data_IF_593444024370
#
_entry.id   IF_593444024370
#
_cell.length_a   1.000
_cell.length_b   1.000
_cell.length_c   1.000
_cell.angle_alpha   90.00
_cell.angle_beta   90.00
_cell.angle_gamma   90.00
#
_symmetry.space_group_name_H-M   'P 1'
#
loop_
_entity.id
_entity.type
_entity.pdbx_description
1 polymer ?
#
# COMPACT_ATOMS: atom_id res chain seq x y z
N UNK A 1 -21.93 0.69 8.85
CA UNK A 1 -20.96 2.18 8.01
C UNK A 1 -19.52 1.78 8.44
N UNK A 2 -19.26 1.87 9.39
CA UNK A 2 -17.61 1.55 10.10
C UNK A 2 -16.46 0.51 8.87
N UNK A 3 -17.33 -0.66 8.86
CA UNK A 3 -16.59 -1.65 8.34
C UNK A 3 -16.01 -1.16 6.77
N UNK A 4 -16.90 -0.26 6.11
CA UNK A 4 -16.79 -0.13 4.38
C UNK A 4 -15.51 1.32 4.58
N UNK A 5 -15.90 2.39 5.78
CA UNK A 5 -14.85 3.20 5.85
C UNK A 5 -13.65 2.76 6.06
N UNK A 6 -13.36 1.39 7.36
CA UNK A 6 -11.95 0.71 7.39
C UNK A 6 -11.19 0.69 6.35
N UNK A 7 -11.77 -0.27 5.61
CA UNK A 7 -11.28 -0.73 4.53
C UNK A 7 -10.74 0.17 3.10
N UNK A 8 -11.41 1.69 3.62
CA UNK A 8 -10.92 2.92 2.83
C UNK A 8 -9.95 3.39 2.97
N UNK A 9 -9.74 3.38 4.76
CA UNK A 9 -8.60 3.88 4.90
C UNK A 9 -7.15 2.88 4.68
N UNK A 10 -7.60 1.60 5.05
CA UNK A 10 -6.35 1.07 4.91
C UNK A 10 -5.47 1.04 3.14
N UNK A 11 -6.61 1.21 2.13
CA UNK A 11 -6.11 1.41 0.82
C UNK A 11 -5.85 2.60 0.95
N UNK A 12 -6.30 4.15 1.09
CA UNK A 12 -5.96 5.34 0.58
C UNK A 12 -4.29 6.19 1.75
N UNK A 13 -4.50 5.37 3.22
CA UNK A 13 -3.34 5.76 4.20
C UNK A 13 -2.34 4.73 4.15
N UNK A 14 -2.27 3.27 3.58
CA UNK A 14 -1.67 2.57 4.36
C UNK A 14 -0.17 1.96 3.03
N UNK A 15 0.96 1.66 2.96
CA UNK A 15 1.72 1.44 1.67
C UNK A 15 1.26 0.34 1.56
N UNK A 16 1.44 -0.81 2.16
CA UNK A 16 0.98 -2.34 1.74
C UNK A 16 -0.46 -2.46 1.43
N UNK A 17 -1.63 -1.73 1.70
CA UNK A 17 -2.81 -1.82 1.31
C UNK A 17 -3.16 -1.01 -0.20
N UNK A 18 -1.89 -0.05 -0.48
CA UNK A 18 -2.62 0.53 -1.54
C UNK A 18 -2.42 -0.10 -3.03
N UNK A 19 -3.25 0.52 -4.04
CA UNK A 19 -2.68 -0.37 -4.97
C UNK A 19 -1.49 0.30 -5.67
N UNK A 20 -0.95 -1.13 -6.22
CA UNK A 20 0.81 -0.92 -6.76
C UNK A 20 0.54 0.82 -8.42
N UNK A 21 1.47 0.93 -8.31
CA UNK A 21 1.41 2.49 -9.38
C UNK A 21 1.27 1.91 -10.67
N UNK A 22 2.39 0.86 -11.13
CA UNK A 22 3.22 0.85 -11.94
C UNK A 22 1.83 -1.02 -12.26
N UNK A 23 0.77 -1.37 -11.88
CA UNK A 23 -0.11 -2.39 -11.51
C UNK A 23 -0.95 -2.11 -10.59
N UNK A 24 -2.39 -1.48 -11.21
CA UNK A 24 -2.89 -0.84 -10.66
C UNK A 24 -4.12 -2.46 -10.00
N UNK A 25 -4.42 -3.39 -10.80
CA UNK A 25 -4.50 -4.63 -10.29
C UNK A 25 -4.06 -5.70 -9.01
N UNK A 26 -2.80 -5.04 -8.22
CA UNK A 26 -2.16 -5.83 -7.15
C UNK A 26 -1.73 -4.23 -6.42
N UNK A 27 -1.78 -4.78 -4.99
CA UNK A 27 -1.33 -4.06 -3.85
C UNK A 27 0.12 -4.29 -4.19
N UNK A 28 0.61 -3.19 -3.32
CA UNK A 28 2.55 -3.03 -3.14
C UNK A 28 3.08 -3.75 -2.18
N UNK A 29 2.26 -4.77 -1.45
CA UNK A 29 2.60 -5.85 -0.49
C UNK A 29 2.20 -7.40 -1.32
N UNK A 30 1.76 -7.20 -2.62
CA UNK A 30 1.33 -8.47 -3.16
C UNK A 30 2.31 -8.05 -4.44
N UNK A 31 3.12 -7.28 -4.47
CA UNK A 31 3.93 -6.92 -5.64
C UNK A 31 5.19 -7.19 -4.71
N UNK A 32 5.78 -6.76 -3.47
CA UNK A 32 6.79 -6.98 -2.94
C UNK A 32 7.06 -8.42 -2.26
N UNK A 33 6.06 -9.18 -2.16
CA UNK A 33 5.75 -10.62 -1.80
C UNK A 33 6.50 -11.50 -3.43
N UNK A 34 6.26 -11.06 -4.77
CA UNK A 34 6.96 -11.66 -6.12
C UNK A 34 8.65 -11.65 -6.05
N UNK A 35 9.41 -10.58 -4.99
CA UNK A 35 10.74 -10.47 -5.23
C UNK A 35 11.01 -10.98 -4.19
N UNK A 36 10.29 -11.97 -3.23
CA UNK A 36 11.13 -12.77 -2.33
C UNK A 36 10.47 -12.83 -0.94
N UNK A 37 11.33 -13.72 0.14
CA UNK A 37 10.76 -13.17 1.38
C UNK A 37 11.44 -11.73 1.99
N UNK A 38 10.96 -10.74 1.82
CA UNK A 38 11.50 -8.97 2.08
C UNK A 38 10.31 -8.87 2.07
N UNK A 39 10.47 -7.61 3.33
CA UNK A 39 9.26 -7.02 4.12
C UNK A 39 9.87 -5.21 4.15
N UNK A 40 8.85 -4.70 3.93
CA UNK A 40 8.85 -2.89 4.13
C UNK A 40 9.54 -2.51 5.51
N UNK A 41 10.14 -2.04 5.90
CA UNK A 41 10.26 -1.89 7.21
C UNK A 41 10.45 -0.50 7.54
N UNK A 42 10.14 0.83 6.50
CA UNK A 42 9.58 2.09 6.22
C UNK A 42 9.74 2.95 5.51
N UNK A 43 8.94 3.79 5.51
CA UNK A 43 9.45 4.73 4.13
C UNK A 43 9.36 5.87 4.77
N UNK A 44 9.66 7.42 4.12
CA UNK A 44 9.60 8.86 3.93
C UNK A 44 9.44 9.92 3.04
N UNK A 45 8.15 10.12 3.05
CA UNK A 45 7.67 10.68 2.02
C UNK A 45 7.83 12.73 2.38
N UNK A 46 8.60 13.23 1.36
CA UNK A 46 8.53 14.66 1.24
C UNK A 46 7.88 15.20 0.05
N UNK A 47 7.10 16.05 0.58
CA UNK A 47 6.61 16.95 -1.02
C UNK A 47 6.89 18.40 -0.27
N UNK A 48 7.52 19.16 -1.40
CA UNK A 48 7.19 20.78 -1.42
C UNK A 48 5.94 21.05 -1.71
N UNK A 49 5.11 21.99 -0.71
CA UNK A 49 3.93 22.29 -0.71
C UNK A 49 3.44 23.28 -2.15
#
# INVERSE_FOLDING_TARGET
>A
IAKGKIKRFFKDNTLVNQSFIKDSKQSVAEYVKTIGDVSVTGFKRVALG
#
